data_IF_775959587879
#
_entry.id   IF_775959587879
#
_cell.length_a   1.000
_cell.length_b   1.000
_cell.length_c   1.000
_cell.angle_alpha   90.00
_cell.angle_beta   90.00
_cell.angle_gamma   90.00
#
_symmetry.space_group_name_H-M   'P 1'
#
loop_
_entity.id
_entity.type
_entity.pdbx_description
1 polymer ?
#
# COMPACT_ATOMS: atom_id res chain seq x y z
N UNK A 1 11.00 -5.52 7.36
CA UNK A 1 11.43 -4.94 8.59
C UNK A 1 10.11 -5.46 9.34
N UNK A 2 10.19 -5.81 10.73
CA UNK A 2 9.39 -5.52 11.49
C UNK A 2 9.81 -5.02 13.10
N UNK A 3 9.18 -3.81 13.18
CA UNK A 3 8.92 -2.56 13.99
C UNK A 3 9.02 -3.62 15.38
N UNK A 4 9.60 -2.70 16.50
CA UNK A 4 9.55 -3.71 17.40
C UNK A 4 8.41 -2.77 18.10
N UNK A 5 7.74 -1.85 17.97
CA UNK A 5 6.58 -1.39 19.01
C UNK A 5 6.01 -0.33 17.56
N UNK A 6 4.43 -0.19 17.73
CA UNK A 6 3.79 0.99 17.20
C UNK A 6 4.39 2.32 16.74
N UNK A 7 4.79 2.76 17.53
CA UNK A 7 5.80 4.43 17.37
C UNK A 7 7.13 3.84 16.19
N UNK A 8 7.45 2.83 16.40
CA UNK A 8 8.72 2.64 15.53
C UNK A 8 7.88 2.43 13.70
N UNK A 9 6.72 1.29 14.04
CA UNK A 9 6.25 1.00 12.75
C UNK A 9 5.28 2.41 11.93
N UNK A 10 5.02 3.14 12.68
CA UNK A 10 4.66 4.36 11.87
C UNK A 10 5.76 5.59 11.66
N UNK A 11 7.03 5.34 12.03
CA UNK A 11 8.02 6.40 11.40
C UNK A 11 8.50 5.86 10.37
N UNK A 12 8.50 4.26 10.39
CA UNK A 12 8.62 3.76 9.33
C UNK A 12 7.79 3.97 8.10
N UNK A 13 6.85 3.41 8.40
CA UNK A 13 5.56 4.37 7.40
C UNK A 13 5.55 5.33 6.96
N UNK A 14 5.89 6.72 7.48
CA UNK A 14 6.00 7.58 7.29
C UNK A 14 7.11 8.21 6.05
N UNK A 15 8.83 7.86 6.65
CA UNK A 15 9.68 7.67 5.74
C UNK A 15 9.19 6.85 4.37
N UNK A 16 8.28 5.36 4.45
CA UNK A 16 8.30 4.97 2.75
C UNK A 16 7.56 5.52 2.42
N UNK A 17 6.03 6.22 2.60
CA UNK A 17 5.56 6.67 2.19
C UNK A 17 5.28 7.87 0.75
N UNK A 18 6.25 8.44 0.94
CA UNK A 18 7.03 9.48 -0.12
C UNK A 18 7.04 8.34 -1.71
N UNK A 19 7.46 7.15 -1.04
CA UNK A 19 7.94 5.90 -2.62
C UNK A 19 6.89 5.73 -3.17
N UNK A 20 5.60 5.91 -2.83
CA UNK A 20 4.29 5.82 -3.56
C UNK A 20 3.72 6.21 -4.41
N UNK A 21 4.41 7.49 -5.17
CA UNK A 21 5.13 8.49 -5.87
C UNK A 21 5.87 7.82 -6.74
N UNK A 22 6.61 6.80 -6.81
CA UNK A 22 7.71 6.28 -7.77
C UNK A 22 7.13 5.97 -9.24
N UNK A 23 7.97 6.42 -10.04
CA UNK A 23 7.88 6.13 -11.29
C UNK A 23 8.01 4.62 -11.51
N UNK A 24 9.43 3.69 -11.08
CA UNK A 24 9.45 2.37 -11.16
C UNK A 24 7.83 1.70 -10.00
N UNK A 25 7.77 0.68 -10.94
CA UNK A 25 6.30 0.10 -10.26
C UNK A 25 6.53 -0.70 -9.15
N UNK A 26 8.29 -1.66 -9.42
CA UNK A 26 8.19 -2.83 -8.55
C UNK A 26 8.37 -1.71 -7.22
N UNK A 27 9.12 -0.35 -7.45
CA UNK A 27 9.54 0.41 -6.27
C UNK A 27 8.17 0.54 -5.18
N UNK A 28 6.82 0.94 -5.82
CA UNK A 28 5.41 1.66 -5.21
C UNK A 28 4.59 -0.37 -4.64
N UNK A 29 4.85 -0.76 -5.23
CA UNK A 29 4.26 -2.33 -4.96
C UNK A 29 5.28 -2.80 -3.75
N UNK A 30 6.43 -2.95 -3.98
CA UNK A 30 7.55 -2.49 -2.46
C UNK A 30 6.96 -2.29 -1.51
N UNK A 31 6.65 -0.79 -1.61
CA UNK A 31 6.22 0.33 -0.76
C UNK A 31 4.93 -0.12 -0.02
N UNK A 32 3.79 -0.39 -0.65
CA UNK A 32 2.98 -0.81 -0.52
C UNK A 32 2.87 -2.03 0.41
N UNK A 33 3.73 -2.93 0.25
CA UNK A 33 3.97 -4.42 0.64
C UNK A 33 4.58 -3.73 2.16
N UNK A 34 5.50 -3.14 2.94
CA UNK A 34 6.44 -2.69 3.90
C UNK A 34 5.22 -1.90 4.20
N UNK A 35 4.46 -0.79 3.88
CA UNK A 35 3.00 -0.79 4.56
C UNK A 35 2.15 -0.97 5.68
N UNK A 36 1.68 -2.02 4.79
CA UNK A 36 0.64 -3.06 4.92
C UNK A 36 1.07 -4.11 6.08
N UNK A 37 2.68 -4.70 5.74
CA UNK A 37 3.01 -5.01 7.02
C UNK A 37 3.54 -4.33 8.50
N UNK A 38 3.67 -2.87 8.34
CA UNK A 38 3.86 -2.44 9.74
C UNK A 38 2.32 -2.12 10.06
N UNK A 39 1.63 -1.78 9.12
CA UNK A 39 -0.15 -1.50 10.20
C UNK A 39 -0.31 -3.03 10.86
N UNK A 40 0.14 -4.00 10.90
CA UNK A 40 -0.33 -5.05 12.16
C UNK A 40 0.49 -4.32 13.82
N UNK A 41 1.19 -3.50 13.65
CA UNK A 41 1.51 -2.97 14.63
C UNK A 41 0.90 -1.78 14.73
N UNK A 42 0.52 -0.67 14.27
CA UNK A 42 -0.10 0.76 14.20
C UNK A 42 -1.85 0.34 15.21
N UNK A 43 -1.71 0.98 15.96
CA UNK A 43 -2.76 0.78 17.28
C UNK A 43 -3.59 1.79 16.75
N UNK A 44 -3.65 2.87 15.97
CA UNK A 44 -4.47 4.03 15.56
C UNK A 44 -5.51 3.39 14.42
N UNK A 45 -6.50 3.10 14.31
CA UNK A 45 -7.68 3.20 13.41
C UNK A 45 -7.47 3.98 12.64
N UNK A 46 -7.44 5.18 13.16
CA UNK A 46 -7.55 6.64 11.64
C UNK A 46 -6.56 6.69 11.44
N UNK A 47 -5.26 6.26 11.66
CA UNK A 47 -4.02 6.27 10.90
C UNK A 47 -3.70 5.14 9.93
N UNK A 48 -4.23 4.02 9.97
CA UNK A 48 -4.83 3.03 9.34
C UNK A 48 -5.52 3.40 8.10
N UNK A 49 -6.56 3.75 8.41
CA UNK A 49 -7.74 4.04 7.51
C UNK A 49 -6.95 5.36 6.72
N UNK A 50 -6.23 6.37 7.45
CA UNK A 50 -5.54 7.09 6.46
C UNK A 50 -4.62 6.44 5.19
N UNK A 51 -3.45 5.51 6.01
CA UNK A 51 -2.75 5.37 4.76
C UNK A 51 -3.45 4.04 3.59
N UNK A 52 -4.70 3.78 4.06
CA UNK A 52 -5.20 3.03 2.86
C UNK A 52 -5.70 3.46 1.96
N UNK A 53 -6.31 5.30 2.45
CA UNK A 53 -6.78 6.08 1.59
C UNK A 53 -5.23 6.49 0.51
N UNK A 54 -4.29 6.95 1.07
CA UNK A 54 -3.02 6.93 0.27
C UNK A 54 -2.84 6.06 -0.63
N UNK A 55 -2.91 4.63 -0.59
CA UNK A 55 -2.26 3.68 -0.83
C UNK A 55 -3.49 3.59 -2.39
N UNK A 56 -4.80 3.74 -2.40
CA UNK A 56 -5.33 3.58 -3.66
C UNK A 56 -5.04 4.28 -4.73
N UNK A 57 -4.87 5.52 -4.74
CA UNK A 57 -4.33 6.08 -6.18
C UNK A 57 -3.59 5.34 -6.76
N UNK A 58 -2.41 4.97 -5.84
CA UNK A 58 -1.43 4.77 -6.87
C UNK A 58 -1.11 3.64 -7.27
N UNK A 59 -2.25 2.26 -6.69
CA UNK A 59 -2.27 1.28 -7.20
C UNK A 59 -3.33 1.26 -8.17
N UNK A 60 -4.09 2.14 -8.32
CA UNK A 60 -5.27 2.04 -9.64
C UNK A 60 -4.19 2.92 -10.83
N UNK A 61 -3.39 3.76 -10.44
CA UNK A 61 -2.35 4.01 -11.38
C UNK A 61 -1.69 3.29 -11.87
N UNK A 62 -1.08 2.20 -11.48
CA UNK A 62 -0.63 0.82 -11.82
C UNK A 62 -1.51 0.14 -12.90
N UNK A 63 -2.91 -0.03 -12.78
CA UNK A 63 -3.91 -0.56 -13.67
C UNK A 63 -3.67 0.14 -14.85
N UNK A 64 -2.71 1.21 -15.30
CA UNK A 64 -2.93 2.15 -16.92
C UNK A 64 -1.52 1.85 -17.22
N UNK A 65 -0.56 0.93 -16.44
CA UNK A 65 0.68 0.71 -17.26
C UNK A 65 0.32 -0.18 -18.33
N UNK A 66 1.86 -0.57 -18.97
CA UNK A 66 1.97 -1.73 -20.10
C UNK A 66 1.38 -2.88 -19.85
N UNK A 67 0.88 -4.09 -20.42
CA UNK A 67 -0.10 -4.87 -20.21
C UNK A 67 0.89 -6.16 -19.04
N UNK A 68 1.93 -6.42 -19.35
CA UNK A 68 2.86 -7.18 -18.84
C UNK A 68 2.93 -6.08 -17.26
N UNK A 69 3.14 -5.34 -17.25
CA UNK A 69 3.38 -4.73 -15.89
C UNK A 69 1.80 -4.79 -14.84
N UNK A 70 0.89 -4.20 -16.06
CA UNK A 70 -0.39 -4.48 -15.56
C UNK A 70 -0.68 -5.87 -14.48
N UNK A 71 -0.67 -6.95 -15.65
CA UNK A 71 -0.83 -8.42 -15.12
C UNK A 71 -0.14 -7.98 -14.12
N UNK A 72 1.04 -8.08 -13.60
CA UNK A 72 1.99 -8.23 -12.27
C UNK A 72 1.05 -7.62 -11.26
N UNK A 73 0.67 -6.11 -11.72
CA UNK A 73 -0.07 -4.96 -10.01
C UNK A 73 -1.30 -5.86 -10.25
N UNK A 74 -1.85 -6.20 -11.10
CA UNK A 74 -3.43 -7.05 -10.72
C UNK A 74 -3.51 -8.14 -9.70
N UNK A 75 -2.36 -9.07 -10.04
CA UNK A 75 -1.93 -9.89 -9.34
C UNK A 75 -1.58 -9.57 -7.70
N UNK A 76 -0.60 -8.54 -7.82
CA UNK A 76 -0.51 -7.75 -6.37
C UNK A 76 -1.67 -7.20 -5.84
N UNK A 77 -2.44 -6.48 -6.48
CA UNK A 77 -3.93 -5.60 -5.70
C UNK A 77 -4.31 -6.49 -5.14
N UNK A 78 -4.93 -7.99 -6.08
CA UNK A 78 -5.54 -9.36 -5.35
C UNK A 78 -5.67 -9.40 -4.66
N UNK A 79 -3.89 -10.01 -4.35
CA UNK A 79 -3.38 -10.25 -2.55
C UNK A 79 -3.71 -9.24 -1.80
N UNK A 80 -3.35 -7.93 -2.04
CA UNK A 80 -3.88 -6.76 -1.27
C UNK A 80 -5.04 -6.65 -0.39
N UNK A 81 -5.85 -6.33 -1.30
CA UNK A 81 -7.45 -6.77 -1.41
C UNK A 81 -7.33 -7.73 -0.74
N UNK A 82 -7.65 -9.52 -0.84
CA UNK A 82 -7.69 -10.25 0.26
C UNK A 82 -6.90 -10.16 1.62
N UNK A 83 -6.10 -9.25 1.86
CA UNK A 83 -5.48 -8.59 3.40
C UNK A 83 -6.19 -7.99 3.82
N UNK A 84 -6.77 -6.70 3.08
CA UNK A 84 -7.58 -5.83 3.70
C UNK A 84 -8.19 -4.89 2.21
N UNK A 85 -9.47 -5.60 2.93
CA UNK A 85 -11.12 -5.62 1.70
C UNK A 85 -11.36 -4.05 1.89
N UNK A 86 -10.54 -3.34 2.85
CA UNK A 86 -11.52 -1.68 2.58
C UNK A 86 -10.75 -0.63 1.79
N UNK A 87 -9.31 -1.38 1.34
CA UNK A 87 -8.31 -0.84 0.43
C UNK A 87 -8.93 0.23 -0.61
N UNK A 88 -9.57 -0.14 -1.62
CA UNK A 88 -10.23 -0.06 -2.53
C UNK A 88 -11.78 -0.20 -2.67
N UNK A 89 -12.07 0.11 -1.89
CA UNK A 89 -13.76 -0.13 -1.57
C UNK A 89 -14.39 1.62 -1.88
N UNK A 90 -13.37 2.29 -2.36
CA UNK A 90 -14.25 3.02 -2.26
C UNK A 90 -13.82 3.60 -4.07
N UNK A 91 -13.10 3.33 -4.45
CA UNK A 91 -12.24 3.44 -6.12
C UNK A 91 -12.88 2.40 -7.25
N UNK A 92 -13.64 1.40 -6.62
CA UNK A 92 -14.03 0.52 -7.53
C UNK A 92 -15.71 1.03 -7.43
N UNK A 93 -16.18 1.00 -8.57
CA UNK A 93 -17.51 1.29 -9.07
C UNK A 93 -18.13 0.44 -9.96
#
# INVERSE_FOLDING_TARGET
YKAADAREAENIVERVTPRLQHANCAVVLSAVKMILQQMELITSTDVVRNLCKKMAPPLVTLLSAEPEIQYVALRNINLIVQRRPTILAHEIK
#
